data_IF_782672037225
#
_entry.id   IF_782672037225
#
_cell.length_a   1.000
_cell.length_b   1.000
_cell.length_c   1.000
_cell.angle_alpha   90.00
_cell.angle_beta   90.00
_cell.angle_gamma   90.00
#
_symmetry.space_group_name_H-M   'P 1'
#
loop_
_entity.id
_entity.type
_entity.pdbx_description
1 polymer ?
#
# COMPACT_ATOMS: atom_id res chain seq x y z
N UNK A 1 -4.03 -12.62 -2.02
CA UNK A 1 -4.86 -12.03 -3.27
C UNK A 1 -4.86 -10.56 -3.68
N UNK A 2 -4.88 -9.87 -5.01
CA UNK A 2 -4.77 -8.87 -4.52
C UNK A 2 -6.61 -8.21 -5.11
N UNK A 3 -7.04 -7.22 -4.02
CA UNK A 3 -8.29 -6.58 -3.83
C UNK A 3 -7.84 -4.67 -4.70
N UNK A 4 -9.00 -4.78 -5.42
CA UNK A 4 -8.84 -3.67 -6.09
C UNK A 4 -10.53 -2.68 -5.68
N UNK A 5 -10.64 -1.51 -4.97
CA UNK A 5 -11.83 -0.99 -4.66
C UNK A 5 -12.12 0.44 -4.76
N UNK A 6 -13.11 1.23 -4.21
CA UNK A 6 -12.94 2.63 -4.78
C UNK A 6 -13.70 3.37 -3.66
N UNK A 7 -14.69 2.77 -2.89
CA UNK A 7 -15.58 3.26 -1.90
C UNK A 7 -14.82 3.30 -0.76
N UNK A 8 -14.78 4.04 0.06
CA UNK A 8 -13.91 3.71 1.45
C UNK A 8 -14.56 3.00 2.47
N UNK A 9 -16.31 2.29 2.02
CA UNK A 9 -16.42 1.65 3.25
C UNK A 9 -16.02 0.40 2.76
N UNK A 10 -16.36 0.17 1.64
CA UNK A 10 -15.87 -0.99 0.95
C UNK A 10 -14.78 -1.28 1.55
N UNK A 11 -13.34 -0.70 1.04
CA UNK A 11 -12.75 -0.65 1.24
C UNK A 11 -11.98 -1.09 3.27
N UNK A 12 -12.59 -0.61 4.04
CA UNK A 12 -12.53 -0.71 5.09
C UNK A 12 -13.34 -1.88 5.89
N UNK A 13 -14.00 -2.23 4.64
CA UNK A 13 -14.73 -3.92 4.74
C UNK A 13 -13.80 -4.59 4.39
N UNK A 14 -13.01 -4.86 3.48
CA UNK A 14 -11.80 -5.36 2.61
C UNK A 14 -10.74 -5.63 3.51
N UNK A 15 -10.20 -4.61 4.26
CA UNK A 15 -9.56 -4.47 5.26
C UNK A 15 -9.86 -5.48 7.11
N UNK A 16 -10.79 -5.40 7.23
CA UNK A 16 -11.29 -6.65 8.05
C UNK A 16 -11.82 -7.79 7.83
N UNK A 17 -11.89 -8.12 6.24
CA UNK A 17 -11.96 -9.69 5.99
C UNK A 17 -10.54 -10.13 5.61
N UNK A 18 -9.17 -9.48 5.48
CA UNK A 18 -7.70 -9.83 5.07
C UNK A 18 -6.93 -9.56 5.78
N UNK A 19 -7.41 -8.64 6.91
CA UNK A 19 -6.17 -8.35 8.54
C UNK A 19 -6.44 -9.52 9.26
N UNK A 20 -5.33 -10.71 9.85
CA UNK A 20 -5.66 -10.99 11.16
C UNK A 20 -4.67 -10.17 12.15
N UNK A 21 -4.82 -10.94 13.13
CA UNK A 21 -4.43 -10.53 14.32
C UNK A 21 -2.99 -10.30 14.74
N UNK A 22 -1.97 -11.61 13.75
CA UNK A 22 -0.66 -10.80 13.87
C UNK A 22 -0.20 -10.43 12.78
N UNK A 23 -0.58 -9.98 11.73
CA UNK A 23 0.19 -9.24 10.86
C UNK A 23 0.43 -8.10 10.82
N UNK A 24 1.62 -8.15 9.58
CA UNK A 24 2.39 -7.30 9.35
C UNK A 24 2.17 -5.98 8.03
N UNK A 25 1.42 -5.07 8.26
CA UNK A 25 0.82 -4.50 8.00
C UNK A 25 1.82 -3.02 7.04
N UNK A 26 2.12 -2.85 5.92
CA UNK A 26 2.48 -1.71 5.36
C UNK A 26 1.69 -0.93 4.94
N UNK A 27 1.55 0.09 4.78
CA UNK A 27 -0.01 1.09 4.46
C UNK A 27 0.86 2.13 3.84
N UNK A 28 0.30 2.28 2.61
CA UNK A 28 0.88 3.59 1.54
C UNK A 28 -0.38 4.52 1.87
N UNK A 29 0.31 5.69 1.98
CA UNK A 29 -0.54 7.14 1.84
C UNK A 29 -1.87 6.74 2.89
N UNK A 30 -1.36 6.83 4.16
CA UNK A 30 -2.21 6.81 5.15
C UNK A 30 -2.85 8.26 5.63
N UNK A 31 -2.69 9.76 5.37
CA UNK A 31 -3.25 10.93 5.64
C UNK A 31 -2.89 11.01 6.76
N UNK A 32 -4.29 11.27 7.71
CA UNK A 32 -4.40 11.52 9.23
C UNK A 32 -4.92 10.13 9.96
N UNK A 33 -4.94 9.24 9.45
CA UNK A 33 -4.57 8.11 10.40
C UNK A 33 -5.88 7.25 10.35
N UNK A 34 -6.53 7.43 10.12
CA UNK A 34 -8.25 6.66 10.12
C UNK A 34 -8.19 5.37 9.09
N UNK A 35 -7.71 4.87 8.01
CA UNK A 35 -7.28 3.77 8.15
C UNK A 35 -6.59 2.83 9.00
N UNK A 36 -4.92 3.43 9.34
CA UNK A 36 -4.45 3.12 10.50
C UNK A 36 -5.38 2.33 11.55
N UNK A 37 -6.10 3.20 11.96
CA UNK A 37 -6.62 3.29 13.23
C UNK A 37 -7.53 1.66 13.63
N UNK A 38 -7.95 1.71 12.18
CA UNK A 38 -9.05 0.52 11.95
C UNK A 38 -7.77 -0.53 11.81
N UNK A 39 -6.54 -0.93 11.03
CA UNK A 39 -5.67 -1.68 11.17
C UNK A 39 -5.26 -2.10 12.51
N UNK A 40 -5.06 -1.41 13.15
CA UNK A 40 -4.60 -1.49 14.80
C UNK A 40 -5.26 -1.88 15.18
N UNK A 41 -6.52 -1.75 15.40
CA UNK A 41 -8.10 -2.34 16.02
C UNK A 41 -8.28 -4.26 15.35
N UNK A 42 -7.63 -4.25 14.05
CA UNK A 42 -7.89 -5.69 13.59
C UNK A 42 -6.10 -6.23 13.68
N UNK A 43 -5.30 -6.09 13.87
CA UNK A 43 -4.07 -6.59 14.15
C UNK A 43 -3.33 -5.88 15.99
N UNK A 44 -3.60 -6.42 16.73
CA UNK A 44 -3.85 -6.19 17.90
C UNK A 44 -1.84 -6.57 18.46
N UNK A 45 -1.78 -7.44 18.15
CA UNK A 45 -0.53 -8.23 17.93
C UNK A 45 0.12 -8.16 16.92
N UNK A 46 -0.04 -7.94 16.33
CA UNK A 46 1.06 -7.54 14.58
C UNK A 46 1.77 -6.39 14.91
N UNK A 47 2.11 -5.63 13.16
CA UNK A 47 3.02 -4.17 13.60
C UNK A 47 2.28 -3.50 12.59
N UNK A 48 1.98 -2.29 12.19
CA UNK A 48 1.89 -1.03 11.35
C UNK A 48 3.10 -0.22 10.82
N UNK A 49 3.22 -0.29 9.64
CA UNK A 49 4.27 0.53 9.02
C UNK A 49 3.36 1.57 8.29
N UNK A 50 3.15 2.84 8.28
CA UNK A 50 1.75 4.05 7.94
C UNK A 50 3.23 4.78 7.54
N UNK A 51 3.06 5.12 6.44
CA UNK A 51 3.33 5.91 5.40
C UNK A 51 2.36 7.24 4.37
N UNK A 52 3.55 8.08 4.90
CA UNK A 52 2.64 9.62 4.29
C UNK A 52 3.50 10.87 4.27
N UNK A 53 3.65 11.81 2.92
CA UNK A 53 4.20 12.52 2.42
C UNK A 53 3.92 13.74 3.58
N UNK A 54 2.71 13.97 4.29
CA UNK A 54 2.18 15.44 4.44
C UNK A 54 2.33 15.37 6.00
N UNK A 55 2.90 16.37 6.71
CA UNK A 55 2.99 16.98 7.91
C UNK A 55 2.64 16.95 8.92
N UNK A 56 0.72 16.65 8.33
CA UNK A 56 -0.33 16.69 9.16
C UNK A 56 -0.47 15.28 9.86
N UNK A 57 -0.26 14.39 9.17
CA UNK A 57 -0.16 12.80 9.98
C UNK A 57 1.20 13.06 11.09
N UNK A 58 2.18 13.56 10.74
CA UNK A 58 2.83 13.00 11.97
C UNK A 58 2.48 13.21 13.60
N UNK A 59 1.72 14.21 13.46
CA UNK A 59 1.03 14.56 14.98
C UNK A 59 -0.53 13.71 15.32
N UNK A 60 -1.03 13.63 14.02
CA UNK A 60 -2.51 12.83 13.95
C UNK A 60 -1.54 11.47 14.79
N UNK A 61 -0.93 10.68 13.57
CA UNK A 61 -0.42 9.32 14.04
C UNK A 61 0.59 9.22 15.15
N UNK A 62 1.46 10.51 15.85
CA UNK A 62 1.57 10.16 17.64
C UNK A 62 0.52 10.47 18.46
N UNK A 63 -0.62 11.20 18.05
CA UNK A 63 -1.98 10.89 19.22
C UNK A 63 -2.23 9.56 18.88
N UNK A 64 -2.79 8.82 17.71
CA UNK A 64 -2.97 7.63 17.83
C UNK A 64 -2.43 6.72 18.26
N UNK A 65 -0.68 6.45 17.90
CA UNK A 65 0.02 5.56 18.74
C UNK A 65 -0.05 5.67 19.98
N UNK A 66 -0.70 6.71 20.79
CA UNK A 66 -0.57 6.69 22.60
C UNK A 66 -2.39 6.02 22.75
N UNK A 67 -2.90 6.15 21.98
CA UNK A 67 -4.28 5.34 22.01
C UNK A 67 -4.67 3.97 21.63
N UNK A 68 -3.61 3.30 21.10
CA UNK A 68 -3.67 2.21 20.28
C UNK A 68 -2.42 1.17 20.94
N UNK A 69 -2.98 0.08 21.25
CA UNK A 69 -1.20 -1.01 21.61
C UNK A 69 -1.36 -1.59 20.70
N UNK A 70 -1.27 -1.59 19.63
CA UNK A 70 -0.56 -2.26 18.39
C UNK A 70 0.52 -1.15 17.84
N UNK A 71 1.78 -1.76 18.27
CA UNK A 71 2.69 -0.85 17.55
C UNK A 71 2.84 -0.40 16.36
N UNK A 72 2.96 1.11 16.09
CA UNK A 72 2.63 2.18 14.54
C UNK A 72 4.09 2.78 14.18
N UNK A 73 4.81 2.26 13.38
CA UNK A 73 6.19 2.89 12.88
C UNK A 73 5.47 3.91 11.81
N UNK A 74 5.53 5.51 11.94
CA UNK A 74 5.54 6.17 11.05
C UNK A 74 6.63 6.66 10.53
N UNK A 75 6.37 6.64 8.69
CA UNK A 75 7.43 7.20 8.26
C UNK A 75 6.59 7.94 7.53
N UNK A 76 7.60 9.65 7.64
CA UNK A 76 7.24 10.72 6.68
C UNK A 76 8.39 10.42 5.51
N UNK A 77 6.97 10.46 4.25
CA UNK A 77 8.11 10.33 2.67
C UNK A 77 6.86 10.04 1.70
N UNK A 78 7.87 10.05 0.20
CA UNK A 78 7.45 10.15 -0.68
C UNK A 78 7.42 8.68 -0.98
N UNK A 79 6.30 7.98 -1.13
CA UNK A 79 6.04 6.02 -1.77
C UNK A 79 6.46 6.39 -2.77
N UNK A 80 6.84 7.34 -3.45
CA UNK A 80 7.66 7.31 -4.80
C UNK A 80 9.13 7.06 -4.93
N UNK A 81 9.61 7.35 -3.92
CA UNK A 81 11.33 7.07 -4.07
C UNK A 81 11.86 5.94 -3.84
N UNK A 82 12.80 5.45 -4.34
CA UNK A 82 13.61 4.12 -4.14
C UNK A 82 14.26 4.13 -2.71
N UNK A 83 14.35 5.28 -2.45
CA UNK A 83 15.48 5.04 -0.98
C UNK A 83 14.41 4.93 0.43
N UNK A 84 12.82 5.43 0.13
CA UNK A 84 11.94 5.06 0.79
C UNK A 84 11.57 3.57 1.04
N UNK A 85 11.39 3.03 -0.52
CA UNK A 85 11.29 1.52 -0.50
C UNK A 85 12.44 0.48 0.11
N UNK A 86 13.58 0.65 -0.39
CA UNK A 86 15.06 0.79 0.38
C UNK A 86 14.92 0.47 1.88
N UNK A 87 14.17 1.48 2.75
CA UNK A 87 14.19 1.98 3.89
C UNK A 87 13.26 0.97 4.66
N UNK A 88 12.31 0.67 4.20
CA UNK A 88 10.99 -0.23 4.41
C UNK A 88 11.41 -1.49 4.57
N UNK A 89 11.62 -1.75 3.27
CA UNK A 89 12.04 -3.33 2.59
C UNK A 89 13.01 -3.78 4.29
N UNK A 90 14.11 -3.25 4.83
CA UNK A 90 14.84 -3.21 5.89
C UNK A 90 14.57 -3.52 6.60
N UNK A 91 13.37 -2.45 7.47
CA UNK A 91 12.09 -3.02 8.36
C UNK A 91 11.68 -4.29 8.34
N UNK A 92 10.78 -3.72 6.88
CA UNK A 92 10.04 -5.26 6.62
C UNK A 92 10.79 -6.90 7.46
N UNK A 93 12.09 -6.54 6.54
CA UNK A 93 12.87 -7.82 6.69
C UNK A 93 13.26 -8.52 8.28
N UNK A 94 13.40 -7.22 8.79
CA UNK A 94 14.16 -7.46 10.40
C UNK A 94 12.85 -7.60 11.11
N UNK A 95 11.20 -7.18 11.12
CA UNK A 95 10.30 -7.77 11.51
C UNK A 95 9.36 -9.09 10.89
N UNK A 96 10.03 -10.23 10.25
CA UNK A 96 9.67 -11.54 9.74
C UNK A 96 9.44 -11.34 8.23
N UNK A 97 8.55 -10.14 7.79
CA UNK A 97 7.95 -9.77 6.51
C UNK A 97 6.39 -8.69 6.39
N UNK A 98 6.32 -9.00 5.21
CA UNK A 98 5.03 -8.22 4.88
C UNK A 98 3.51 -8.95 4.84
N UNK A 99 2.75 -9.05 5.46
CA UNK A 99 1.41 -9.63 5.37
C UNK A 99 0.52 -8.90 4.69
N UNK A 100 0.33 -8.10 5.11
CA UNK A 100 -1.12 -6.97 3.87
C UNK A 100 -0.20 -6.30 3.50
N UNK A 101 -0.24 -5.59 2.03
CA UNK A 101 0.35 -3.77 1.95
C UNK A 101 -1.02 -3.89 0.99
N UNK A 102 -0.93 -2.05 1.85
CA UNK A 102 -2.09 -1.21 1.98
C UNK A 102 -2.13 -0.08 0.86
N UNK A 103 -2.82 -0.06 -0.40
CA UNK A 103 -2.45 1.39 -0.72
C UNK A 103 -3.64 2.05 -1.14
N UNK A 104 -3.51 3.49 -0.81
CA UNK A 104 -4.32 4.32 -0.44
C UNK A 104 -3.70 5.75 -0.95
N UNK A 105 -3.11 6.11 -2.46
CA UNK A 105 -2.67 7.27 -2.63
C UNK A 105 -3.85 8.21 -2.78
N UNK A 106 -4.55 8.58 -2.10
CA UNK A 106 -6.06 9.35 -2.06
C UNK A 106 -6.94 8.70 -3.58
N UNK A 107 -8.09 7.96 -3.30
CA UNK A 107 -9.40 6.72 -4.48
C UNK A 107 -9.40 7.66 -5.78
N UNK A 108 -8.95 8.84 -6.64
CA UNK A 108 -8.98 9.47 -7.72
C UNK A 108 -7.35 10.07 -8.05
N UNK A 109 -6.75 9.16 -7.72
CA UNK A 109 -5.38 9.81 -8.24
C UNK A 109 -5.21 8.93 -9.29
N UNK A 110 -4.08 9.04 -9.77
CA UNK A 110 -4.19 8.74 -11.32
C UNK A 110 -3.88 7.18 -11.51
N UNK A 111 -4.32 6.67 -11.85
CA UNK A 111 -4.25 4.99 -11.67
C UNK A 111 -2.99 4.29 -12.24
N UNK A 112 -1.93 5.18 -13.25
CA UNK A 112 -0.80 4.84 -13.65
C UNK A 112 0.15 5.28 -12.48
N UNK A 113 -0.33 5.34 -11.66
CA UNK A 113 0.56 6.26 -10.49
C UNK A 113 0.83 5.10 -9.44
N UNK A 114 -0.90 4.83 -9.53
CA UNK A 114 -1.05 4.29 -8.31
C UNK A 114 -0.79 2.52 -8.41
N UNK A 115 -0.78 1.82 -9.81
CA UNK A 115 -0.39 0.99 -10.21
C UNK A 115 1.20 0.57 -10.46
N UNK A 116 2.21 1.96 -10.45
CA UNK A 116 3.20 1.55 -10.55
C UNK A 116 4.14 1.72 -9.22
N UNK A 117 3.45 2.11 -7.99
CA UNK A 117 3.71 2.25 -6.91
C UNK A 117 3.30 0.55 -6.47
N UNK A 118 2.08 0.59 -6.32
CA UNK A 118 1.58 -1.29 -5.76
C UNK A 118 2.75 -2.46 -6.68
N UNK A 119 3.13 -2.12 -8.04
CA UNK A 119 4.02 -3.38 -8.89
C UNK A 119 5.10 -2.79 -7.98
N UNK A 120 5.50 -1.99 -8.03
CA UNK A 120 7.03 -1.98 -7.50
C UNK A 120 6.92 -2.62 -5.55
N UNK A 121 6.48 -2.13 -4.55
CA UNK A 121 5.93 -2.31 -3.38
C UNK A 121 5.60 -3.99 -3.25
N UNK A 122 5.03 -4.23 -4.03
CA UNK A 122 4.36 -5.49 -4.30
C UNK A 122 5.08 -6.77 -4.17
N UNK A 123 5.96 -6.19 -5.48
CA UNK A 123 6.99 -7.14 -5.99
C UNK A 123 7.78 -7.53 -5.63
N UNK A 124 8.19 -6.66 -4.41
CA UNK A 124 9.63 -6.47 -3.55
C UNK A 124 9.11 -6.80 -2.14
N UNK A 125 7.88 -6.25 -1.69
CA UNK A 125 7.55 -6.89 -0.12
C UNK A 125 6.80 -8.45 -0.07
N UNK A 126 6.42 -9.00 -1.58
CA UNK A 126 5.71 -10.14 -1.74
C UNK A 126 4.37 -10.46 -0.86
N UNK A 127 3.65 -9.51 -0.36
CA UNK A 127 2.44 -9.51 0.77
C UNK A 127 1.97 -10.74 0.27
N UNK A 128 1.05 -11.29 1.53
CA UNK A 128 0.36 -12.08 1.04
C UNK A 128 -1.47 -11.54 0.82
N UNK A 129 -1.44 -10.65 0.78
CA UNK A 129 -2.99 -10.18 0.86
C UNK A 129 -2.22 -8.12 -0.15
N UNK A 130 -2.73 -8.35 -0.76
CA UNK A 130 -2.68 -6.34 -1.18
C UNK A 130 -3.98 -6.26 -1.30
N UNK A 131 -4.47 -4.53 -0.75
CA UNK A 131 -5.76 -3.89 -0.87
C UNK A 131 -5.40 -2.58 -1.99
N UNK A 132 -5.87 -2.20 -2.82
CA UNK A 132 -5.93 -0.64 -3.79
C UNK A 132 -6.93 -0.28 -3.70
N UNK A 133 -6.80 0.98 -2.85
CA UNK A 133 -7.66 1.99 -3.34
C UNK A 133 -7.55 3.07 -4.40
N UNK A 134 -8.18 2.92 -5.60
CA UNK A 134 -8.55 3.40 -7.20
C UNK A 134 -9.69 3.15 -8.08
N UNK A 135 -9.92 4.88 -8.15
CA UNK A 135 -11.23 4.18 -8.92
C UNK A 135 -11.29 3.83 -10.36
N UNK A 136 -9.91 4.36 -11.28
CA UNK A 136 -9.31 4.67 -12.23
C UNK A 136 -9.51 2.95 -13.12
N UNK A 137 -8.53 1.80 -11.54
CA UNK A 137 -8.42 0.70 -12.00
C UNK A 137 -9.25 -0.32 -12.11
N UNK A 138 -10.30 -0.03 -11.21
CA UNK A 138 -11.86 -0.47 -10.88
C UNK A 138 -12.30 -0.69 -12.12
N UNK A 139 -12.24 1.00 -12.89
CA UNK A 139 -13.13 0.91 -13.75
C UNK A 139 -12.27 0.27 -15.36
N UNK A 140 -10.97 0.52 -14.98
CA UNK A 140 -9.86 -0.37 -16.08
C UNK A 140 -10.67 -2.05 -16.00
N UNK A 141 -10.28 -2.96 -14.85
CA UNK A 141 -10.74 -4.02 -14.66
C UNK A 141 -11.74 -4.42 -15.10
N UNK A 142 -13.53 -3.38 -14.75
CA UNK A 142 -14.50 -3.78 -15.90
C UNK A 142 -14.67 -3.75 -16.56
N UNK A 143 -14.12 -2.65 -17.65
CA UNK A 143 -13.93 -2.01 -18.59
C UNK A 143 -13.04 -3.27 -20.16
N UNK A 144 -11.91 -3.91 -19.22
CA UNK A 144 -11.02 -4.31 -20.65
C UNK A 144 -11.62 -6.08 -20.70
N UNK A 145 -11.21 -6.25 -21.80
CA UNK A 145 -11.55 -7.73 -21.74
C UNK A 145 -10.19 -8.41 -22.24
N UNK A 146 -9.64 -9.68 -21.75
CA UNK A 146 -8.40 -10.04 -21.71
C UNK A 146 -8.72 -11.43 -22.77
N UNK A 147 -7.89 -11.55 -23.92
CA UNK A 147 -7.81 -13.01 -24.53
C UNK A 147 -7.51 -14.11 -24.08
N UNK A 148 -6.51 -13.62 -22.85
CA UNK A 148 -5.62 -14.85 -22.57
C UNK A 148 -6.11 -14.91 -20.82
N UNK A 149 -5.82 -15.70 -20.19
CA UNK A 149 -6.02 -15.91 -18.59
C UNK A 149 -4.55 -16.14 -17.91
N UNK A 150 -4.56 -14.88 -17.34
CA UNK A 150 -3.10 -15.04 -16.40
C UNK A 150 -3.67 -14.62 -14.96
N UNK A 151 -3.82 -15.25 -14.34
CA UNK A 151 -3.91 -14.66 -12.67
C UNK A 151 -2.70 -14.64 -11.62
N UNK A 152 -3.26 -14.16 -10.76
CA UNK A 152 -1.80 -14.40 -9.38
C UNK A 152 -3.01 -14.62 -8.42
N UNK A 153 -2.72 -15.27 -7.35
CA UNK A 153 -3.50 -15.88 -6.27
C UNK A 153 -2.75 -15.30 -4.83
N UNK A 154 -1.32 -14.61 -4.99
CA UNK A 154 -1.08 -13.72 -3.93
C UNK A 154 -1.30 -12.25 -4.18
N UNK A 155 -0.89 -11.63 -2.46
CA UNK A 155 -1.01 -10.27 -3.06
C UNK A 155 0.04 -9.72 -4.03
N UNK A 156 0.75 -9.89 -5.24
CA UNK A 156 1.32 -9.52 -6.01
C UNK A 156 1.07 -10.01 -7.46
N UNK A 157 1.75 -9.68 -8.53
CA UNK A 157 1.73 -10.30 -9.68
C UNK A 157 2.33 -11.10 -9.96
N UNK A 158 2.39 -12.48 -9.48
CA UNK A 158 3.01 -13.68 -9.76
C UNK A 158 3.74 -14.09 -11.50
N UNK A 159 3.36 -13.10 -12.40
CA UNK A 159 4.35 -13.41 -13.61
C UNK A 159 5.24 -12.54 -13.52
N UNK A 160 5.45 -11.59 -12.50
CA UNK A 160 6.74 -10.32 -12.83
C UNK A 160 7.59 -11.04 -10.91
N UNK A 161 7.53 -12.25 -10.82
CA UNK A 161 8.26 -12.07 -9.40
C UNK A 161 9.70 -12.05 -9.40
N UNK A 162 9.95 -11.94 -10.22
CA UNK A 162 11.66 -12.15 -10.70
C UNK A 162 12.27 -10.67 -11.64
N UNK A 163 11.20 -9.77 -11.58
CA UNK A 163 11.24 -8.77 -12.92
C UNK A 163 11.41 -7.66 -11.06
N UNK A 164 12.77 -7.55 -10.98
CA UNK A 164 13.39 -6.73 -9.86
C UNK A 164 13.21 -5.47 -10.42
N UNK A 165 13.39 -4.84 -8.89
CA UNK A 165 13.07 -3.20 -8.52
C UNK A 165 13.58 -2.56 -10.51
N UNK A 166 13.31 -1.89 -11.06
CA UNK A 166 13.42 -1.23 -11.83
C UNK A 166 14.27 -0.16 -11.03
N UNK A 167 16.09 -0.47 -11.48
CA UNK A 167 16.88 1.10 -10.92
C UNK A 167 16.90 2.24 -11.33
N UNK A 168 16.13 2.47 -12.21
CA UNK A 168 15.39 4.00 -12.34
C UNK A 168 13.74 3.74 -12.52
N UNK A 169 13.16 4.34 -11.98
CA UNK A 169 11.94 5.38 -12.68
C UNK A 169 12.43 6.12 -13.42
N UNK A 170 12.79 5.93 -14.27
CA UNK A 170 13.02 6.78 -15.48
C UNK A 170 11.91 7.31 -15.69
N UNK A 171 11.11 8.35 -15.80
CA UNK A 171 10.72 9.28 -16.65
C UNK A 171 8.86 9.35 -16.57
N UNK A 172 8.41 10.91 -15.82
CA UNK A 172 7.45 11.77 -15.94
C UNK A 172 8.15 12.77 -16.14
N UNK A 173 9.45 13.31 -16.57
CA UNK A 173 9.44 14.54 -16.99
C UNK A 173 8.45 15.33 -18.15
N UNK A 174 7.58 14.40 -18.74
CA UNK A 174 6.42 15.40 -19.60
C UNK A 174 4.97 15.97 -19.32
N UNK A 175 4.57 15.17 -18.20
CA UNK A 175 3.30 15.03 -17.58
C UNK A 175 2.69 16.16 -16.32
N UNK A 176 3.63 16.61 -15.53
CA UNK A 176 3.54 17.85 -14.87
C UNK A 176 3.92 19.21 -15.29
N UNK A 177 2.28 20.43 -15.40
CA UNK A 177 3.08 21.57 -15.33
C UNK A 177 4.27 21.48 -15.21
N UNK A 178 5.14 22.27 -15.03
CA UNK A 178 6.13 23.30 -14.52
C UNK A 178 5.61 24.35 -13.61
N UNK A 179 5.05 24.20 -12.43
CA UNK A 179 4.42 25.39 -11.79
C UNK A 179 5.69 25.24 -10.81
#
# INVERSE_FOLDING_TARGET
MINVVYDINVYRQVLKDIIKEDDVVVELGCHIGNSTRIISQLAPDGKIIALDKSTESNEKLDELKKEVTTPIEFIQCDVRLHETLEKVVTKVNDIGGCDVLSVDLGGGYHPDTTFKVFYIWSSTLKPRETIIRNRGLLDFIHSAKASEKISSNEGWLESCKDDGVPPNLKELKLWSPKV
#
